data_IF_150288155915
#
_entry.id   IF_150288155915
#
_cell.length_a   1.000
_cell.length_b   1.000
_cell.length_c   1.000
_cell.angle_alpha   90.00
_cell.angle_beta   90.00
_cell.angle_gamma   90.00
#
_symmetry.space_group_name_H-M   'P 1'
#
loop_
_entity.id
_entity.type
_entity.pdbx_description
1 polymer ?
#
# COMPACT_ATOMS: atom_id res chain seq x y z
N UNK A 1 0.13 -22.26 3.48
CA UNK A 1 0.10 -21.50 4.29
C UNK A 1 -0.21 -19.99 3.83
N UNK A 2 -1.63 -19.63 4.39
CA UNK A 2 -2.18 -18.46 3.93
C UNK A 2 -1.68 -17.32 5.08
N UNK A 3 -1.40 -15.70 4.37
CA UNK A 3 -0.98 -14.94 5.47
C UNK A 3 -1.84 -14.09 5.34
N UNK A 4 -2.10 -13.72 6.69
CA UNK A 4 -3.24 -13.01 6.92
C UNK A 4 -2.70 -11.87 7.63
N UNK A 5 -3.02 -10.66 7.36
CA UNK A 5 -2.38 -9.28 7.39
C UNK A 5 -3.90 -8.47 8.35
N UNK A 6 -3.92 -8.10 9.62
CA UNK A 6 -4.88 -7.55 10.38
C UNK A 6 -3.93 -5.49 10.56
N UNK A 7 -4.70 -5.04 10.55
CA UNK A 7 -4.47 -3.82 11.41
C UNK A 7 -5.59 -2.73 11.71
N UNK A 8 -5.52 -2.67 13.08
CA UNK A 8 -6.34 -2.43 14.28
C UNK A 8 -6.19 -0.63 14.72
N UNK A 9 -6.96 0.45 14.42
CA UNK A 9 -6.75 1.16 14.57
C UNK A 9 -7.65 1.85 15.71
N UNK A 10 -8.75 1.20 16.12
CA UNK A 10 -9.54 1.80 17.55
C UNK A 10 -10.41 0.17 18.19
N UNK A 11 -11.41 0.13 19.25
CA UNK A 11 -12.08 -0.82 19.26
C UNK A 11 -13.65 -0.69 19.04
N UNK A 12 -13.65 0.54 18.41
CA UNK A 12 -15.02 0.17 17.93
C UNK A 12 -14.98 1.18 16.58
N UNK A 13 -15.93 0.22 15.42
CA UNK A 13 -16.25 0.72 14.40
C UNK A 13 -17.42 1.15 14.04
N UNK A 14 -17.73 1.98 13.31
CA UNK A 14 -19.48 2.19 12.82
C UNK A 14 -19.69 1.69 11.52
N UNK A 15 -18.60 1.23 10.37
CA UNK A 15 -18.82 0.70 9.06
C UNK A 15 -17.93 -0.38 9.04
N UNK A 16 -18.35 -0.98 8.42
CA UNK A 16 -17.86 -2.61 7.50
C UNK A 16 -17.57 -2.64 6.34
N UNK A 17 -16.56 -2.66 5.58
CA UNK A 17 -16.60 -2.78 4.01
C UNK A 17 -15.88 -4.12 3.68
N UNK A 18 -16.46 -4.97 2.57
CA UNK A 18 -15.58 -5.96 1.94
C UNK A 18 -15.44 -5.35 0.42
N UNK A 19 -13.58 -5.29 0.36
CA UNK A 19 -13.33 -4.33 -1.07
C UNK A 19 -12.70 -5.28 -1.68
N UNK A 20 -12.51 -5.58 -3.28
CA UNK A 20 -12.06 -6.41 -4.05
C UNK A 20 -11.45 -5.43 -4.91
N UNK A 21 -11.83 -4.03 -4.90
CA UNK A 21 -10.50 -3.05 -5.68
C UNK A 21 -10.21 -2.42 -4.44
N UNK A 22 -9.02 -1.92 -3.69
CA UNK A 22 -8.78 -1.46 -2.80
C UNK A 22 -6.95 -0.98 -2.68
N UNK A 23 -6.37 0.04 -2.68
CA UNK A 23 -4.59 0.35 -2.59
C UNK A 23 -3.96 -0.71 -1.67
N UNK A 24 -4.96 -0.92 -0.76
CA UNK A 24 -4.07 -2.13 0.32
C UNK A 24 -3.75 -3.30 -0.80
N UNK A 25 -4.49 -3.56 -1.72
CA UNK A 25 -4.25 -5.00 -2.53
C UNK A 25 -3.28 -4.74 -3.35
N UNK A 26 -2.94 -4.05 -3.62
CA UNK A 26 -1.66 -3.58 -4.84
C UNK A 26 -0.74 -4.55 -3.95
N UNK A 27 -0.12 -4.14 -2.85
CA UNK A 27 0.94 -5.32 -2.73
C UNK A 27 0.91 -6.91 -2.75
N UNK A 28 -0.25 -7.34 -3.01
CA UNK A 28 -0.22 -8.41 -3.49
C UNK A 28 -0.97 -9.21 -4.69
N UNK A 29 -1.37 -7.79 -5.70
CA UNK A 29 -1.73 -7.86 -6.89
C UNK A 29 -0.50 -7.88 -7.91
N UNK A 30 0.32 -7.02 -7.57
CA UNK A 30 1.28 -6.70 -8.02
C UNK A 30 2.82 -7.56 -7.87
N UNK A 31 4.02 -7.48 -9.02
CA UNK A 31 4.87 -8.13 -8.46
C UNK A 31 5.60 -7.10 -7.86
N UNK A 32 6.45 -7.35 -6.79
CA UNK A 32 6.92 -6.67 -5.95
C UNK A 32 8.58 -6.32 -6.71
N UNK A 33 8.48 -5.18 -7.14
CA UNK A 33 9.88 -4.74 -8.02
C UNK A 33 10.84 -4.14 -6.96
N UNK A 34 12.02 -3.71 -7.32
CA UNK A 34 13.17 -3.12 -6.43
C UNK A 34 13.27 -1.82 -7.11
N UNK A 35 13.98 -0.49 -6.55
CA UNK A 35 14.32 0.66 -6.87
C UNK A 35 15.52 0.84 -6.62
N UNK A 36 16.49 1.21 -7.60
CA UNK A 36 18.07 1.77 -6.84
C UNK A 36 18.18 3.02 -7.67
N UNK A 37 19.06 3.83 -7.14
CA UNK A 37 19.30 5.05 -7.68
C UNK A 37 20.94 4.85 -7.93
N UNK A 38 21.60 5.25 -8.65
CA UNK A 38 23.03 5.83 -9.02
C UNK A 38 22.92 7.46 -9.12
N UNK A 39 22.51 8.04 -8.95
CA UNK A 39 23.02 9.65 -8.32
C UNK A 39 22.81 10.02 -6.93
N UNK A 40 23.10 10.75 -6.77
CA UNK A 40 22.89 11.74 -5.39
C UNK A 40 21.94 12.97 -5.58
N UNK A 41 20.82 12.99 -4.64
CA UNK A 41 19.92 13.83 -4.93
C UNK A 41 20.56 15.32 -3.72
N UNK A 42 20.05 16.42 -4.56
CA UNK A 42 20.61 17.95 -4.31
C UNK A 42 20.01 17.84 -3.58
N UNK A 43 18.58 17.21 -2.57
CA UNK A 43 18.41 17.63 -1.24
C UNK A 43 17.24 16.28 -0.85
N UNK A 44 17.45 15.43 -0.25
CA UNK A 44 17.74 14.38 0.17
C UNK A 44 16.68 14.44 1.67
N UNK A 45 16.42 15.69 1.92
CA UNK A 45 15.50 15.74 2.78
C UNK A 45 14.22 15.94 1.99
N UNK A 46 13.93 16.62 0.94
CA UNK A 46 12.70 17.10 0.07
C UNK A 46 12.44 15.74 -0.70
N UNK A 47 13.54 15.53 -1.42
CA UNK A 47 13.46 13.72 -1.96
C UNK A 47 12.36 13.12 -1.20
N UNK A 48 12.73 12.77 0.43
CA UNK A 48 12.06 11.40 1.32
C UNK A 48 10.91 12.34 1.33
N UNK A 49 10.53 13.60 1.50
CA UNK A 49 9.68 14.41 1.60
C UNK A 49 8.28 14.06 0.61
N UNK A 50 8.80 14.12 -0.55
CA UNK A 50 8.09 13.98 -1.77
C UNK A 50 8.12 12.71 -2.17
N UNK A 51 8.66 11.73 -1.63
CA UNK A 51 8.45 10.37 -1.57
C UNK A 51 7.59 9.96 -0.65
N UNK A 52 7.35 10.61 0.52
CA UNK A 52 6.10 10.32 1.49
C UNK A 52 4.68 10.71 0.62
N UNK A 53 4.94 11.92 0.85
CA UNK A 53 4.03 12.34 -0.27
C UNK A 53 2.73 11.25 -0.97
N UNK A 54 3.85 10.75 -1.95
CA UNK A 54 3.54 10.53 -3.00
C UNK A 54 2.83 8.96 -2.84
N UNK A 55 3.49 8.32 -1.41
CA UNK A 55 3.24 7.13 -1.17
C UNK A 55 1.97 6.82 -0.61
N UNK A 56 1.43 8.38 0.42
CA UNK A 56 0.18 8.59 0.74
C UNK A 56 -0.48 9.26 0.11
N UNK A 57 -0.40 9.68 -0.81
CA UNK A 57 -1.45 9.42 -2.06
C UNK A 57 -1.93 8.00 -2.79
N UNK A 58 -0.47 7.56 -3.16
CA UNK A 58 -0.58 6.67 -3.99
C UNK A 58 -1.91 5.41 -3.30
N UNK A 59 -1.50 5.18 -1.97
CA UNK A 59 -2.09 4.47 -1.19
C UNK A 59 -3.37 5.17 0.04
N UNK A 60 -3.88 6.12 -0.58
CA UNK A 60 -4.97 6.95 0.26
C UNK A 60 -4.28 6.78 1.44
N UNK A 61 -3.20 7.00 2.05
CA UNK A 61 -2.77 7.06 3.50
C UNK A 61 -2.30 5.67 4.24
N UNK A 62 -3.35 4.45 3.28
CA UNK A 62 -3.13 3.08 4.20
C UNK A 62 -1.96 2.63 3.98
N UNK A 63 -0.72 3.06 3.62
CA UNK A 63 0.83 2.64 4.00
C UNK A 63 1.61 3.66 3.98
N UNK A 64 2.68 3.73 5.03
CA UNK A 64 3.39 4.67 5.39
C UNK A 64 4.32 4.29 4.15
N UNK A 65 5.54 5.40 3.83
CA UNK A 65 6.67 5.28 3.07
C UNK A 65 7.93 3.87 3.73
N UNK A 66 7.88 3.93 5.10
CA UNK A 66 8.72 3.43 5.76
C UNK A 66 8.72 1.71 5.82
N UNK A 67 7.53 1.35 5.02
CA UNK A 67 6.79 -0.11 4.57
C UNK A 67 7.94 -0.61 3.23
N UNK A 68 8.41 0.62 2.26
CA UNK A 68 8.68 -0.05 1.31
C UNK A 68 10.47 0.39 1.35
N UNK A 69 10.61 1.14 2.31
CA UNK A 69 12.16 1.45 1.89
C UNK A 69 12.78 0.58 2.83
N UNK A 70 14.47 0.61 2.04
CA UNK A 70 14.89 0.00 2.39
C UNK A 70 15.31 -0.28 3.88
N UNK A 71 15.09 -0.85 4.75
CA UNK A 71 15.02 -1.46 6.17
C UNK A 71 16.86 -1.64 6.46
N UNK A 72 17.72 -2.11 5.73
CA UNK A 72 19.09 -1.95 5.95
C UNK A 72 19.92 -1.26 6.18
N UNK A 73 19.42 0.31 5.40
CA UNK A 73 20.02 1.31 5.22
C UNK A 73 19.13 2.91 5.31
N UNK A 74 20.00 3.67 5.88
CA UNK A 74 19.11 4.73 6.21
C UNK A 74 19.05 5.50 5.28
N UNK A 75 17.26 6.12 4.64
CA UNK A 75 17.31 6.64 3.70
C UNK A 75 17.91 7.50 3.69
N UNK A 76 18.48 8.78 4.19
CA UNK A 76 18.86 10.29 3.75
C UNK A 76 20.30 9.91 3.70
N UNK A 77 20.77 8.94 4.24
CA UNK A 77 22.49 8.52 3.55
C UNK A 77 22.18 7.95 2.42
N UNK A 78 21.75 6.96 2.24
CA UNK A 78 21.12 6.32 0.71
C UNK A 78 21.23 7.84 -0.86
N UNK A 79 19.94 8.63 -0.17
CA UNK A 79 20.06 10.00 -1.10
C UNK A 79 21.01 10.37 -1.43
N UNK A 80 22.08 10.89 0.00
CA UNK A 80 23.52 11.78 -0.39
C UNK A 80 24.36 11.33 -0.90
N UNK A 81 24.59 9.68 -0.36
CA UNK A 81 25.81 8.92 -1.13
C UNK A 81 25.19 8.80 -2.53
N UNK A 82 23.99 8.30 -2.88
CA UNK A 82 23.94 8.62 -4.38
C UNK A 82 23.60 6.97 -4.99
N UNK A 83 23.90 6.14 -4.26
CA UNK A 83 23.70 4.57 -4.64
C UNK A 83 23.06 3.69 -4.29
N UNK A 84 22.39 2.46 -4.30
CA UNK A 84 22.15 1.35 -3.88
C UNK A 84 20.40 1.34 -4.17
N UNK A 85 20.14 0.48 -3.13
CA UNK A 85 18.61 -0.02 -3.51
C UNK A 85 18.07 0.69 -2.27
N UNK A 86 17.14 1.83 -2.91
CA UNK A 86 16.42 2.78 -2.18
C UNK A 86 14.76 2.03 -1.63
N UNK A 87 13.91 1.27 -2.37
CA UNK A 87 13.19 0.96 -2.04
C UNK A 87 12.31 -0.30 -2.82
N UNK A 88 11.52 -1.10 -1.86
CA UNK A 88 11.01 -2.19 -2.29
C UNK A 88 9.71 -2.18 -2.85
N UNK A 89 8.81 -2.46 -3.76
CA UNK A 89 7.33 -2.10 -2.97
C UNK A 89 6.81 -2.87 -4.84
N UNK A 90 5.32 -2.67 -4.65
CA UNK A 90 4.47 -2.82 -6.32
C UNK A 90 5.11 -2.25 -7.42
N UNK A 91 5.00 -2.98 -8.53
CA UNK A 91 5.48 -2.30 -9.66
C UNK A 91 4.87 -1.08 -10.40
N UNK A 92 3.91 -0.67 -9.89
CA UNK A 92 2.76 0.73 -10.58
C UNK A 92 3.67 1.70 -9.25
N UNK A 93 3.56 1.23 -8.35
CA UNK A 93 4.04 2.01 -7.27
C UNK A 93 5.70 2.56 -6.98
N UNK A 94 6.89 1.37 -7.79
CA UNK A 94 8.36 1.54 -7.87
C UNK A 94 7.72 2.32 -9.39
N UNK A 95 7.48 2.54 -10.06
CA UNK A 95 7.16 3.05 -11.61
C UNK A 95 7.33 4.71 -11.05
N UNK A 96 6.06 5.05 -10.23
CA UNK A 96 5.79 6.03 -9.74
C UNK A 96 6.94 7.12 -8.99
N UNK A 97 7.38 6.03 -8.12
CA UNK A 97 8.52 6.69 -7.34
C UNK A 97 9.82 6.81 -8.61
N UNK A 98 9.81 6.03 -9.31
CA UNK A 98 11.41 6.22 -10.00
C UNK A 98 10.60 7.43 -10.91
N UNK A 99 9.67 7.83 -11.35
CA UNK A 99 9.03 8.96 -12.28
C UNK A 99 9.54 9.88 -11.37
N UNK A 100 8.74 10.06 -9.89
CA UNK A 100 8.96 11.20 -9.26
C UNK A 100 10.94 11.42 -8.91
N UNK A 101 11.65 10.51 -9.00
CA UNK A 101 13.01 10.74 -8.47
C UNK A 101 13.70 11.20 -9.95
N UNK A 102 13.18 10.61 -11.02
CA UNK A 102 13.67 11.46 -12.21
C UNK A 102 13.37 13.08 -12.70
N UNK A 103 12.34 13.81 -12.06
CA UNK A 103 11.76 15.11 -12.21
C UNK A 103 13.21 15.60 -11.20
N UNK A 104 13.02 14.98 -10.04
CA UNK A 104 14.57 15.58 -9.27
C UNK A 104 15.58 15.84 -9.05
N UNK A 105 16.01 15.15 -10.97
CA UNK A 105 17.43 14.66 -11.76
C UNK A 105 18.27 14.10 -10.91
N UNK A 106 17.41 12.95 -9.63
CA UNK A 106 17.84 11.96 -9.62
C UNK A 106 18.08 10.62 -10.45
N UNK A 107 19.10 9.99 -10.63
CA UNK A 107 19.26 8.99 -11.61
C UNK A 107 18.73 7.69 -10.50
N UNK A 108 18.03 7.04 -11.78
CA UNK A 108 17.15 5.50 -10.99
C UNK A 108 17.97 4.40 -12.04
N UNK A 109 18.16 3.00 -11.78
CA UNK A 109 18.97 2.22 -12.19
C UNK A 109 17.15 1.87 -13.27
N UNK A 110 17.16 0.51 -13.76
CA UNK A 110 16.16 0.36 -14.60
C UNK A 110 15.86 -1.02 -13.60
N UNK A 111 14.33 -0.90 -13.34
CA UNK A 111 13.27 -1.25 -12.33
C UNK A 111 13.99 -2.82 -12.52
N UNK A 112 14.22 -4.00 -11.61
CA UNK A 112 14.02 -4.91 -11.32
C UNK A 112 12.77 -5.44 -10.92
N UNK A 113 12.00 -5.96 -12.01
CA UNK A 113 10.99 -6.90 -11.67
C UNK A 113 10.59 -8.22 -10.72
N UNK A 114 9.87 -8.18 -9.77
CA UNK A 114 9.57 -9.43 -9.03
C UNK A 114 8.78 -10.50 -9.66
N UNK A 115 8.10 -11.58 -9.09
CA UNK A 115 7.49 -12.20 -9.68
C UNK A 115 6.01 -12.41 -8.48
N UNK A 116 4.99 -12.10 -9.17
CA UNK A 116 3.49 -12.22 -8.99
C UNK A 116 3.21 -13.03 -8.65
N UNK A 117 2.80 -13.35 -6.85
CA UNK A 117 1.82 -14.54 -6.81
C UNK A 117 0.27 -14.05 -6.88
N UNK A 118 -0.43 -14.59 -8.36
CA UNK A 118 -1.72 -14.29 -8.66
C UNK A 118 -2.76 -14.74 -7.39
N UNK A 119 -3.31 -13.95 -6.60
CA UNK A 119 -4.04 -14.88 -5.55
C UNK A 119 -5.22 -13.75 -5.16
N UNK A 120 -6.70 -14.03 -5.58
CA UNK A 120 -7.88 -13.94 -5.21
C UNK A 120 -7.82 -13.67 -3.93
N UNK A 121 -7.90 -12.04 -3.43
CA UNK A 121 -7.45 -11.34 -2.20
C UNK A 121 -8.86 -10.16 -2.25
N UNK A 122 -9.24 -10.28 -1.40
CA UNK A 122 -10.30 -8.95 -0.70
C UNK A 122 -10.08 -8.27 0.65
N UNK A 123 -10.30 -7.09 0.49
CA UNK A 123 -9.80 -6.34 1.87
C UNK A 123 -10.99 -6.33 2.54
N UNK A 124 -11.17 -6.54 3.84
CA UNK A 124 -12.05 -6.05 4.89
C UNK A 124 -12.08 -5.26 5.47
N UNK A 125 -12.02 -4.24 5.07
CA UNK A 125 -11.90 -2.95 6.69
C UNK A 125 -13.25 -2.37 7.01
N UNK A 126 -12.67 -1.31 8.31
CA UNK A 126 -13.78 -1.32 9.23
C UNK A 126 -12.77 0.14 9.52
N UNK A 127 -13.41 1.61 9.52
CA UNK A 127 -12.76 2.50 9.37
C UNK A 127 -11.36 2.50 8.74
N UNK A 128 -10.54 2.75 9.90
CA UNK A 128 -8.81 2.55 9.14
C UNK A 128 -8.32 1.59 9.33
N UNK A 129 -8.52 0.81 9.85
CA UNK A 129 -8.45 -0.77 10.23
C UNK A 129 -8.65 -1.67 8.86
N UNK A 130 -7.97 -3.00 8.77
CA UNK A 130 -8.14 -3.71 7.60
C UNK A 130 -7.65 -5.27 8.17
N UNK A 131 -8.17 -5.93 7.15
CA UNK A 131 -7.81 -7.16 7.15
C UNK A 131 -8.00 -7.50 5.55
N UNK A 132 -6.54 -8.12 5.38
CA UNK A 132 -6.94 -9.11 3.55
C UNK A 132 -7.05 -10.90 3.73
N UNK A 133 -7.98 -10.79 2.74
CA UNK A 133 -8.46 -12.40 3.21
C UNK A 133 -8.15 -13.16 2.07
N UNK A 134 -7.89 -14.29 2.02
CA UNK A 134 -6.99 -14.98 0.79
C UNK A 134 -8.35 -16.25 0.98
N UNK A 135 -9.05 -15.77 -0.17
CA UNK A 135 -10.19 -16.49 -0.66
C UNK A 135 -9.50 -17.76 -1.61
N UNK A 136 -9.58 -19.27 -0.83
CA UNK A 136 -9.61 -20.18 -1.77
C UNK A 136 -11.07 -20.29 -2.69
N UNK A 137 -10.29 -20.21 -4.13
CA UNK A 137 -11.16 -20.10 -5.02
C UNK A 137 -12.68 -21.13 -5.00
N UNK A 138 -13.99 -20.25 -4.65
CA UNK A 138 -14.85 -21.10 -4.35
C UNK A 138 -15.54 -20.74 -2.63
N UNK A 139 -15.59 -19.54 -2.00
CA UNK A 139 -16.52 -19.39 -1.50
C UNK A 139 -17.25 -17.75 -1.12
N UNK A 140 -18.88 -17.90 -1.61
CA UNK A 140 -19.98 -17.02 -1.61
C UNK A 140 -19.40 -15.67 -1.88
N UNK A 141 -20.36 -15.03 -3.10
CA UNK A 141 -20.54 -13.40 -2.72
C UNK A 141 -21.34 -13.07 -1.91
N UNK A 142 -21.21 -12.54 -0.85
CA UNK A 142 -21.98 -12.18 0.09
C UNK A 142 -23.20 -11.03 -0.45
N UNK A 143 -24.19 -11.17 -1.18
CA UNK A 143 -25.10 -10.15 -1.77
C UNK A 143 -24.82 -8.56 -0.40
N UNK A 144 -24.35 -7.85 -0.61
CA UNK A 144 -24.95 -6.19 0.05
C UNK A 144 -26.26 -6.17 0.98
N UNK A 145 -26.86 -7.09 -0.05
CA UNK A 145 -28.37 -7.03 0.32
C UNK A 145 -28.54 -7.65 1.81
N UNK A 146 -27.73 -8.35 2.31
CA UNK A 146 -27.97 -9.83 3.31
C UNK A 146 -27.08 -8.93 4.66
N UNK A 147 -27.03 -8.01 4.51
CA UNK A 147 -25.98 -7.12 5.85
C UNK A 147 -27.16 -6.24 6.40
N UNK A 148 -28.97 -5.96 5.80
CA UNK A 148 -29.75 -4.78 5.94
C UNK A 148 -31.09 -5.51 6.86
N UNK A 149 -30.55 -6.67 7.68
CA UNK A 149 -31.83 -7.51 8.31
C UNK A 149 -30.97 -7.80 9.91
N UNK A 150 -30.49 -6.50 10.66
CA UNK A 150 -31.06 -6.80 12.01
C UNK A 150 -32.13 -6.31 12.51
N UNK A 151 -32.91 -6.05 13.71
CA UNK A 151 -34.35 -5.52 13.55
C UNK A 151 -34.39 -4.16 14.85
N UNK A 152 -34.51 -2.85 14.40
CA UNK A 152 -35.28 -1.96 15.13
C UNK A 152 -34.29 -1.47 15.64
N UNK A 153 -34.28 0.21 16.26
CA UNK A 153 -34.73 1.05 16.46
C UNK A 153 -34.57 2.34 15.88
N UNK A 154 -35.64 3.53 15.74
CA UNK A 154 -35.29 4.27 15.46
C UNK A 154 -36.67 5.40 14.78
N UNK A 155 -37.30 4.70 14.68
CA UNK A 155 -38.67 6.20 14.30
C UNK A 155 -38.81 7.50 15.18
N UNK A 156 -38.23 8.36 14.57
CA UNK A 156 -38.69 9.73 14.83
C UNK A 156 -40.07 10.34 15.17
N UNK A 157 -40.38 10.85 16.52
CA UNK A 157 -41.34 10.65 17.04
C UNK A 157 -41.19 12.91 17.01
N UNK A 158 -41.66 13.18 16.27
CA UNK A 158 -41.62 14.82 16.39
C UNK A 158 -41.20 15.64 17.53
#
# INVERSE_FOLDING_TARGET
MGKLEAHCAGEHYDRAGLFDDHPLLTDYREPTSSLFISSRAADPDATLSRLAQLTHAFFDGWRPLERYLNADYPPLILLAEGYGMLLKGPASYVAACATALARDDVRVDPIVPGVTRDRPLAALCFGRSYVTVHFPTQLLRVDAASLRSGPGVGQELV
#
